data_IF_750738494537
#
_entry.id   IF_750738494537
#
_cell.length_a   1.000
_cell.length_b   1.000
_cell.length_c   1.000
_cell.angle_alpha   90.00
_cell.angle_beta   90.00
_cell.angle_gamma   90.00
#
_symmetry.space_group_name_H-M   'P 1'
#
loop_
_entity.id
_entity.type
_entity.pdbx_description
1 polymer ?
#
# COMPACT_ATOMS: atom_id res chain seq x y z
N UNK A 1 -22.44 -1.76 6.29
CA UNK A 1 -22.50 -3.63 6.98
C UNK A 1 -21.36 -3.21 7.57
N UNK A 2 -21.15 -3.64 8.98
CA UNK A 2 -20.15 -3.20 10.32
C UNK A 2 -19.55 -4.33 9.77
N UNK A 3 -18.20 -4.61 9.23
CA UNK A 3 -17.64 -6.21 9.42
C UNK A 3 -17.03 -6.20 10.81
N UNK A 4 -17.43 -6.96 11.38
CA UNK A 4 -17.05 -7.35 12.56
C UNK A 4 -15.94 -8.54 13.13
N UNK A 5 -15.68 -8.97 11.88
CA UNK A 5 -14.78 -9.95 11.45
C UNK A 5 -13.75 -9.93 10.58
N UNK A 6 -12.27 -10.07 10.75
CA UNK A 6 -11.35 -10.23 9.71
C UNK A 6 -10.99 -11.71 9.66
N UNK A 7 -10.48 -12.25 9.07
CA UNK A 7 -9.91 -13.34 8.54
C UNK A 7 -8.19 -12.70 8.55
N UNK A 8 -7.74 -13.54 9.67
CA UNK A 8 -6.41 -13.23 9.67
C UNK A 8 -6.04 -14.52 9.57
N UNK A 9 -4.72 -14.80 8.62
CA UNK A 9 -3.93 -15.88 8.25
C UNK A 9 -3.25 -16.54 9.74
N UNK A 10 -3.23 -17.40 10.28
CA UNK A 10 -2.12 -17.60 11.74
C UNK A 10 -1.26 -18.10 11.04
N UNK A 11 0.06 -17.42 11.07
CA UNK A 11 1.65 -17.77 11.19
C UNK A 11 1.85 -19.42 11.23
N UNK A 12 1.25 -19.54 12.90
CA UNK A 12 1.69 -21.16 12.86
C UNK A 12 0.90 -22.12 11.98
N UNK A 13 -0.49 -22.09 11.58
CA UNK A 13 -1.36 -22.82 11.12
C UNK A 13 -1.64 -21.99 9.70
N UNK A 14 -1.07 -21.70 8.63
CA UNK A 14 -1.46 -21.40 7.52
C UNK A 14 -2.24 -22.05 6.50
N UNK A 15 -2.64 -23.19 6.69
CA UNK A 15 -3.95 -23.76 6.20
C UNK A 15 -5.68 -23.19 7.18
N UNK A 16 -5.19 -22.36 8.29
CA UNK A 16 -6.50 -22.20 8.58
C UNK A 16 -6.56 -20.91 9.12
N UNK A 17 -7.64 -20.47 8.24
CA UNK A 17 -8.53 -18.72 8.53
C UNK A 17 -8.63 -19.12 10.22
N UNK A 18 -7.91 -17.97 11.18
CA UNK A 18 -8.21 -17.94 11.97
C UNK A 18 -8.66 -16.40 12.04
N UNK A 19 -10.64 -16.49 11.69
CA UNK A 19 -11.13 -15.31 12.35
C UNK A 19 -11.40 -14.77 13.46
N UNK A 20 -11.03 -13.62 13.37
CA UNK A 20 -10.30 -12.77 14.91
C UNK A 20 -11.63 -11.54 14.66
N UNK A 21 -12.37 -11.66 15.32
CA UNK A 21 -13.21 -10.09 15.82
C UNK A 21 -12.47 -9.44 16.11
N UNK A 22 -13.12 -8.07 15.14
CA UNK A 22 -12.15 -6.88 15.17
C UNK A 22 -12.67 -6.46 16.39
N UNK A 23 -12.25 -6.12 17.35
CA UNK A 23 -12.93 -5.10 18.26
C UNK A 23 -12.62 -3.47 17.50
N UNK A 24 -14.02 -3.25 16.78
CA UNK A 24 -13.94 -2.17 16.55
C UNK A 24 -14.42 -0.96 17.70
N UNK A 25 -15.10 -1.09 18.01
CA UNK A 25 -15.74 0.12 19.06
C UNK A 25 -14.67 0.16 19.93
N UNK A 26 -13.45 -0.64 20.42
CA UNK A 26 -12.27 -0.07 21.08
C UNK A 26 -11.43 0.69 20.18
N UNK A 27 -10.92 0.34 18.96
CA UNK A 27 -10.61 1.13 17.49
C UNK A 27 -11.01 2.71 17.81
N UNK A 28 -12.69 2.40 17.87
CA UNK A 28 -13.08 3.69 17.44
C UNK A 28 -12.76 4.72 18.71
N UNK A 29 -12.76 4.17 19.87
CA UNK A 29 -12.54 4.86 21.22
C UNK A 29 -11.26 5.13 20.97
N UNK A 30 -10.06 4.78 20.52
CA UNK A 30 -8.92 4.92 20.51
C UNK A 30 -8.63 6.26 19.80
N UNK A 31 -9.23 6.44 18.60
CA UNK A 31 -9.27 6.97 17.56
C UNK A 31 -9.90 8.09 17.90
N UNK A 32 -11.31 8.03 18.50
CA UNK A 32 -11.82 9.35 18.99
C UNK A 32 -11.00 9.96 20.45
N UNK A 33 -10.52 9.44 21.07
CA UNK A 33 -9.73 9.56 22.07
C UNK A 33 -8.19 10.24 21.90
N UNK A 34 -7.78 9.77 20.36
CA UNK A 34 -6.68 9.97 19.91
C UNK A 34 -6.99 11.93 19.49
N UNK A 35 -8.07 11.57 18.76
CA UNK A 35 -8.87 12.83 17.92
C UNK A 35 -8.60 14.07 18.94
N UNK A 36 -9.88 13.53 20.17
CA UNK A 36 -10.12 14.91 21.30
C UNK A 36 -8.58 15.09 22.21
N UNK A 37 -7.51 14.40 22.24
CA UNK A 37 -6.06 14.58 22.35
C UNK A 37 -5.97 15.82 21.34
N UNK A 38 -6.05 15.88 20.04
CA UNK A 38 -5.71 16.32 19.06
C UNK A 38 -6.35 17.79 19.40
N UNK A 39 -7.64 17.85 19.35
CA UNK A 39 -8.47 19.16 19.41
C UNK A 39 -8.47 19.88 20.52
N UNK A 40 -7.34 18.95 21.57
CA UNK A 40 -7.50 19.82 22.70
C UNK A 40 -7.23 21.38 22.73
N UNK A 41 -7.92 22.26 23.43
CA UNK A 41 -7.73 23.47 23.34
C UNK A 41 -5.97 24.20 23.75
N UNK A 42 -5.29 23.52 24.61
CA UNK A 42 -3.87 23.85 24.66
C UNK A 42 -3.04 23.29 23.67
N UNK A 43 -3.55 22.21 22.82
CA UNK A 43 -2.57 21.85 21.92
C UNK A 43 -2.77 22.93 20.27
N UNK A 44 -4.33 23.15 19.96
CA UNK A 44 -4.29 24.29 19.82
C UNK A 44 -3.82 25.75 19.75
N UNK A 45 -3.70 26.10 20.84
CA UNK A 45 -3.43 27.47 21.38
C UNK A 45 -1.63 26.97 20.67
N UNK A 46 -1.30 26.25 21.38
CA UNK A 46 0.36 26.29 21.69
C UNK A 46 0.98 25.83 19.81
N UNK A 47 0.09 25.10 19.31
CA UNK A 47 0.29 25.19 17.50
C UNK A 47 -0.04 26.38 16.70
N UNK A 48 -0.81 27.06 17.54
CA UNK A 48 -0.87 28.58 16.64
C UNK A 48 0.04 29.49 17.62
N UNK A 49 0.83 29.51 18.22
CA UNK A 49 1.51 30.29 18.84
C UNK A 49 2.75 30.70 18.31
N UNK A 50 2.94 31.68 17.34
CA UNK A 50 4.36 31.98 16.89
C UNK A 50 5.71 32.17 17.52
N UNK A 51 5.21 31.89 19.16
CA UNK A 51 6.46 32.22 20.38
C UNK A 51 6.85 30.58 20.27
N UNK A 52 5.81 29.64 20.59
CA UNK A 52 5.65 28.33 20.41
C UNK A 52 7.06 27.54 19.36
N UNK A 53 6.52 28.23 17.76
CA UNK A 53 6.85 27.73 16.88
C UNK A 53 8.39 28.07 16.85
N UNK A 54 8.37 29.22 16.95
CA UNK A 54 9.59 29.67 16.85
C UNK A 54 10.83 29.15 18.21
N UNK A 55 10.33 28.75 19.54
CA UNK A 55 10.93 28.24 20.18
C UNK A 55 11.24 26.52 20.19
N UNK A 56 10.49 25.96 19.25
CA UNK A 56 10.97 24.66 18.85
C UNK A 56 11.49 24.59 17.33
N UNK A 57 11.61 25.77 16.55
CA UNK A 57 12.66 26.34 15.61
C UNK A 57 14.07 26.23 16.11
N UNK A 58 14.14 26.64 17.22
CA UNK A 58 15.52 27.22 17.95
C UNK A 58 16.16 25.94 18.92
N UNK A 59 15.13 24.82 19.58
CA UNK A 59 15.54 23.85 19.90
C UNK A 59 15.63 23.19 18.95
N UNK A 60 15.35 23.13 17.95
CA UNK A 60 15.55 21.91 16.89
C UNK A 60 17.02 22.49 16.02
N UNK A 61 17.53 23.35 16.48
CA UNK A 61 18.85 23.75 16.47
C UNK A 61 20.19 23.46 17.00
N UNK A 62 19.71 23.23 18.38
CA UNK A 62 20.76 22.79 19.29
C UNK A 62 20.86 21.27 19.43
N UNK A 63 21.49 20.77 19.15
CA UNK A 63 21.99 19.53 19.44
C UNK A 63 21.81 18.98 20.55
N UNK A 64 20.56 18.05 21.10
CA UNK A 64 20.73 17.40 22.44
C UNK A 64 19.88 17.07 23.01
N UNK A 65 18.97 18.59 23.57
CA UNK A 65 17.45 19.07 24.02
C UNK A 65 16.38 17.97 23.73
N UNK A 66 15.85 17.09 24.31
CA UNK A 66 14.44 16.74 24.84
C UNK A 66 13.41 16.94 23.96
N UNK A 67 13.24 16.18 23.26
CA UNK A 67 11.91 15.60 23.07
C UNK A 67 11.12 14.49 22.99
N UNK A 68 10.83 15.09 23.79
CA UNK A 68 9.24 13.99 24.95
C UNK A 68 8.34 13.93 24.18
N UNK A 69 8.17 13.04 23.18
CA UNK A 69 6.96 11.76 23.04
C UNK A 69 5.91 12.34 22.04
N UNK A 70 6.09 11.98 20.94
CA UNK A 70 4.80 10.90 19.95
C UNK A 70 5.41 10.04 18.92
N UNK A 71 6.42 10.52 18.38
CA UNK A 71 6.71 9.80 16.93
C UNK A 71 8.26 8.99 17.54
N UNK A 72 8.64 7.93 16.88
CA UNK A 72 9.20 7.28 17.03
C UNK A 72 10.22 7.76 16.64
N UNK A 73 11.80 7.22 16.74
CA UNK A 73 13.55 7.71 16.28
C UNK A 73 13.02 8.09 15.14
N UNK A 74 13.79 9.25 14.66
CA UNK A 74 13.57 9.63 13.01
C UNK A 74 13.62 8.02 12.17
N UNK A 75 14.68 7.37 12.52
CA UNK A 75 15.09 6.03 11.96
C UNK A 75 13.93 5.26 11.53
N UNK A 76 13.13 4.49 13.02
CA UNK A 76 11.92 3.82 13.02
C UNK A 76 10.63 3.97 11.99
N UNK A 77 10.85 6.14 11.80
CA UNK A 77 9.73 6.77 10.91
C UNK A 77 10.16 6.25 9.68
N UNK A 78 11.30 6.26 9.74
CA UNK A 78 11.80 6.42 8.02
C UNK A 78 11.31 4.62 7.61
N UNK A 79 12.14 3.71 8.10
CA UNK A 79 12.18 2.33 8.43
C UNK A 79 10.59 2.12 8.02
N UNK A 80 9.55 2.58 9.01
CA UNK A 80 8.12 2.36 8.43
C UNK A 80 7.39 2.75 7.05
N UNK A 81 7.94 3.84 6.73
CA UNK A 81 7.67 4.31 5.71
C UNK A 81 8.43 3.77 4.18
N UNK A 82 9.83 3.33 4.70
CA UNK A 82 10.50 3.17 3.11
C UNK A 82 10.81 2.24 2.91
N UNK A 83 10.83 0.99 3.84
CA UNK A 83 11.46 -0.14 4.69
C UNK A 83 10.95 -1.28 3.12
N UNK A 84 10.20 -1.27 2.28
CA UNK A 84 9.87 -2.14 1.57
C UNK A 84 11.17 -1.89 0.29
N UNK A 85 11.56 -0.76 0.18
CA UNK A 85 12.57 0.15 -0.83
C UNK A 85 13.80 0.06 0.05
N UNK A 86 14.22 -0.74 1.08
CA UNK A 86 15.62 -0.61 1.03
C UNK A 86 16.79 -1.76 0.61
N UNK A 87 17.79 -1.29 0.20
CA UNK A 87 18.62 -2.14 -0.89
C UNK A 87 18.53 -4.09 0.40
N UNK A 88 19.15 -3.36 1.55
CA UNK A 88 18.74 -4.78 2.05
C UNK A 88 17.33 -4.62 3.37
N UNK A 89 16.92 -6.08 2.76
CA UNK A 89 15.66 -6.40 3.57
C UNK A 89 15.68 -6.40 4.95
N UNK A 90 15.16 -5.85 5.94
CA UNK A 90 15.00 -5.64 7.32
C UNK A 90 14.22 -6.95 7.53
N UNK A 91 14.59 -7.74 8.77
CA UNK A 91 14.60 -9.12 9.07
C UNK A 91 12.87 -8.69 9.59
N UNK A 92 12.11 -7.67 9.51
CA UNK A 92 10.87 -7.36 9.95
C UNK A 92 9.95 -7.45 8.68
N UNK A 93 10.41 -6.56 7.33
CA UNK A 93 9.97 -7.02 5.97
C UNK A 93 10.22 -8.04 5.65
N UNK A 94 11.35 -8.87 5.83
CA UNK A 94 11.53 -10.41 5.50
C UNK A 94 10.16 -11.25 6.12
N UNK A 95 9.36 -11.30 7.44
CA UNK A 95 8.46 -11.61 7.78
C UNK A 95 7.38 -11.68 7.41
N UNK A 96 7.30 -9.73 7.23
CA UNK A 96 5.72 -9.15 6.27
C UNK A 96 5.69 -10.03 4.94
N UNK A 97 6.87 -10.53 4.47
CA UNK A 97 6.74 -11.01 2.93
C UNK A 97 6.40 -12.21 2.82
N UNK A 98 6.86 -13.77 4.07
CA UNK A 98 6.70 -14.53 4.41
C UNK A 98 4.68 -14.44 4.45
N UNK A 99 4.57 -14.15 5.39
CA UNK A 99 3.06 -13.81 5.66
C UNK A 99 2.34 -13.64 4.15
N UNK A 100 3.02 -12.12 3.91
CA UNK A 100 2.26 -12.10 2.51
C UNK A 100 1.96 -13.18 1.32
N UNK A 101 3.12 -13.99 1.09
CA UNK A 101 3.22 -14.93 0.70
C UNK A 101 2.33 -15.94 0.68
N UNK A 102 1.91 -16.14 1.89
CA UNK A 102 1.10 -17.26 2.54
C UNK A 102 -0.56 -16.64 2.17
N UNK A 103 -0.70 -15.76 2.81
CA UNK A 103 -1.75 -15.37 1.86
C UNK A 103 -2.03 -15.17 0.29
N UNK A 104 -1.16 -14.45 0.16
CA UNK A 104 -1.20 -14.65 -1.56
C UNK A 104 -1.46 -16.10 -2.05
N UNK A 105 -1.14 -17.35 -1.78
CA UNK A 105 -0.75 -18.55 -1.98
C UNK A 105 -2.44 -18.97 -1.78
N UNK A 106 -2.67 -19.04 -0.46
CA UNK A 106 -3.85 -18.97 0.00
C UNK A 106 -4.86 -18.51 -0.76
N UNK A 107 -4.98 -17.66 -1.07
CA UNK A 107 -5.91 -16.65 -2.09
C UNK A 107 -5.73 -16.98 -3.28
N UNK A 108 -4.98 -18.04 -3.99
CA UNK A 108 -4.94 -18.64 -5.17
C UNK A 108 -5.81 -20.40 -5.02
N UNK A 109 -5.45 -20.32 -4.06
CA UNK A 109 -6.21 -22.19 -3.82
C UNK A 109 -7.28 -21.61 -3.44
N UNK A 110 -8.24 -20.81 -2.96
CA UNK A 110 -9.37 -20.25 -2.46
C UNK A 110 -10.55 -19.63 -4.01
N UNK A 111 -9.90 -18.92 -4.58
CA UNK A 111 -9.80 -18.37 -5.81
C UNK A 111 -10.40 -19.55 -6.79
N UNK A 112 -9.15 -20.36 -7.14
CA UNK A 112 -9.10 -22.08 -8.07
C UNK A 112 -10.30 -22.94 -7.55
N UNK A 113 -10.37 -22.89 -6.00
CA UNK A 113 -11.54 -24.05 -5.60
C UNK A 113 -13.05 -23.24 -5.84
N UNK A 114 -13.23 -22.32 -6.37
CA UNK A 114 -14.37 -21.46 -6.71
C UNK A 114 -14.90 -21.21 -8.44
N UNK A 115 -13.63 -21.91 -9.21
CA UNK A 115 -13.41 -21.68 -10.72
C UNK A 115 -13.09 -20.36 -11.29
N UNK A 116 -12.33 -19.50 -10.42
CA UNK A 116 -12.15 -18.40 -10.69
C UNK A 116 -10.46 -18.33 -10.68
N UNK A 117 -10.01 -17.48 -11.30
CA UNK A 117 -8.36 -17.14 -12.08
C UNK A 117 -7.89 -16.03 -10.90
N UNK A 118 -6.83 -15.78 -10.00
CA UNK A 118 -6.12 -14.60 -9.32
C UNK A 118 -5.21 -14.59 -10.21
N UNK A 119 -5.32 -12.95 -10.26
CA UNK A 119 -4.77 -11.84 -11.17
C UNK A 119 -4.36 -10.60 -9.91
N UNK A 120 -2.98 -10.70 -9.93
CA UNK A 120 -2.38 -9.37 -9.15
C UNK A 120 -1.93 -8.44 -10.14
N UNK A 121 -2.23 -7.01 -10.04
CA UNK A 121 -1.14 -5.55 -10.34
C UNK A 121 -0.72 -4.91 -9.63
N UNK A 122 0.28 -4.44 -9.65
CA UNK A 122 1.23 -3.34 -8.51
C UNK A 122 0.01 -2.56 -9.05
N UNK A 123 1.07 -1.46 -8.10
CA UNK A 123 0.58 -0.31 -7.43
C UNK A 123 1.50 0.71 -6.99
N UNK A 124 2.28 1.63 -8.03
CA UNK A 124 3.23 2.08 -7.92
C UNK A 124 3.19 3.47 -6.76
N UNK A 125 4.37 3.68 -6.38
CA UNK A 125 3.79 4.68 -5.38
C UNK A 125 5.11 5.71 -5.91
N UNK A 126 4.61 7.32 -5.94
CA UNK A 126 5.01 8.00 -6.40
C UNK A 126 6.92 8.34 -6.35
N UNK A 127 7.19 7.69 -5.31
CA UNK A 127 8.72 7.98 -5.05
C UNK A 127 9.28 6.49 -6.00
N UNK A 128 8.47 5.30 -5.98
CA UNK A 128 9.06 4.86 -7.34
C UNK A 128 8.82 5.07 -8.64
N UNK A 129 8.16 5.75 -9.33
CA UNK A 129 8.36 6.47 -10.76
C UNK A 129 8.76 8.11 -10.74
N UNK A 130 8.97 8.66 -9.77
CA UNK A 130 8.91 10.25 -9.87
C UNK A 130 10.58 10.73 -9.24
N UNK A 131 11.20 10.76 -10.35
CA UNK A 131 12.53 10.96 -10.16
C UNK A 131 12.82 11.61 -9.11
N UNK A 132 12.48 13.11 -9.69
CA UNK A 132 12.19 14.50 -8.23
C UNK A 132 11.84 14.21 -6.67
N UNK A 133 10.66 13.47 -6.93
CA UNK A 133 10.61 13.05 -5.25
C UNK A 133 10.89 12.49 -4.81
N UNK A 134 11.53 11.02 -5.50
CA UNK A 134 12.44 10.50 -4.96
C UNK A 134 13.59 10.88 -4.48
N UNK A 135 14.32 11.86 -5.10
CA UNK A 135 15.41 12.08 -4.72
C UNK A 135 15.16 13.28 -3.33
N UNK A 136 14.04 13.64 -3.31
CA UNK A 136 13.24 14.54 -2.26
C UNK A 136 13.29 13.32 -0.76
N UNK A 137 13.21 12.26 -0.79
CA UNK A 137 13.18 11.38 0.07
C UNK A 137 14.44 10.88 0.18
N UNK A 138 15.10 10.48 -0.68
CA UNK A 138 16.56 9.96 -0.54
C UNK A 138 17.46 11.36 0.27
N UNK A 139 17.10 12.40 0.03
CA UNK A 139 17.93 13.56 0.84
C UNK A 139 17.59 13.50 2.42
N UNK A 140 15.82 12.82 3.08
CA UNK A 140 15.57 12.78 4.22
C UNK A 140 16.07 11.42 4.57
N UNK A 141 16.43 10.19 4.23
CA UNK A 141 17.55 9.05 4.73
C UNK A 141 18.30 9.20 5.66
N UNK A 142 18.34 8.51 6.48
CA UNK A 142 19.57 8.30 7.75
C UNK A 142 20.84 8.25 6.90
N UNK A 143 20.48 7.41 6.00
CA UNK A 143 22.14 7.15 5.03
C UNK A 143 20.93 6.86 4.21
N UNK A 144 21.63 7.24 2.49
CA UNK A 144 21.14 7.40 1.54
C UNK A 144 21.63 5.77 0.69
N UNK A 145 22.79 5.20 1.08
CA UNK A 145 23.04 3.72 0.66
C UNK A 145 21.49 2.85 1.35
N UNK A 146 21.02 3.26 1.94
CA UNK A 146 19.81 2.25 2.95
C UNK A 146 19.48 1.95 1.95
N UNK A 147 18.25 3.28 1.07
CA UNK A 147 17.35 2.90 -0.09
C UNK A 147 17.49 2.55 -1.39
N UNK A 148 16.84 2.21 -2.65
CA UNK A 148 17.04 1.42 -3.57
C UNK A 148 15.90 1.53 -4.01
N UNK A 149 15.01 2.97 -4.23
CA UNK A 149 14.14 3.03 -4.98
C UNK A 149 14.03 3.01 -6.64
N UNK A 150 15.48 2.85 -7.46
CA UNK A 150 15.66 3.31 -8.71
C UNK A 150 15.10 1.13 -8.95
N UNK A 151 15.95 0.30 -8.16
CA UNK A 151 15.86 -0.68 -7.93
C UNK A 151 14.53 -1.38 -7.66
N UNK A 152 13.82 -0.93 -6.90
CA UNK A 152 12.42 -1.15 -6.09
C UNK A 152 12.45 -2.34 -5.72
N UNK A 153 13.02 -3.08 -4.69
CA UNK A 153 13.26 -4.29 -4.46
C UNK A 153 11.40 -5.01 -4.07
N UNK A 154 11.23 -4.27 -3.38
CA UNK A 154 9.54 -4.43 -3.02
C UNK A 154 8.72 -4.93 -4.20
N UNK A 155 8.90 -4.34 -5.66
CA UNK A 155 8.44 -4.53 -6.93
C UNK A 155 9.12 -5.98 -6.97
N UNK A 156 10.70 -6.27 -7.29
CA UNK A 156 11.20 -7.01 -7.47
C UNK A 156 10.56 -8.17 -7.12
N UNK A 157 10.46 -8.22 -5.01
CA UNK A 157 10.19 -9.31 -4.25
C UNK A 157 8.76 -9.80 -4.43
N UNK A 158 7.49 -8.74 -5.08
CA UNK A 158 6.82 -9.38 -5.60
C UNK A 158 6.48 -10.13 -6.48
N UNK A 159 7.07 -9.83 -7.17
CA UNK A 159 7.24 -10.11 -8.66
C UNK A 159 7.70 -11.47 -8.76
N UNK A 160 8.79 -11.66 -8.05
CA UNK A 160 9.26 -13.52 -7.50
C UNK A 160 8.27 -13.83 -6.96
N UNK A 161 7.82 -13.37 -5.75
CA UNK A 161 6.59 -14.24 -5.50
C UNK A 161 5.84 -14.72 -6.07
N UNK A 162 4.97 -13.51 -7.01
CA UNK A 162 4.08 -14.47 -8.06
C UNK A 162 4.50 -14.92 -8.68
N UNK A 163 5.75 -14.85 -9.60
CA UNK A 163 6.49 -16.03 -10.52
C UNK A 163 6.52 -17.41 -9.78
N UNK A 164 7.15 -17.53 -8.83
CA UNK A 164 7.07 -18.73 -8.05
C UNK A 164 6.15 -19.45 -8.06
N UNK A 165 5.13 -18.95 -7.49
CA UNK A 165 3.54 -19.26 -7.33
C UNK A 165 2.62 -19.33 -8.96
N UNK A 166 3.20 -19.33 -9.84
CA UNK A 166 2.31 -19.27 -10.85
C UNK A 166 1.05 -18.13 -11.21
N UNK A 167 1.11 -17.17 -10.26
CA UNK A 167 0.06 -16.17 -10.13
C UNK A 167 0.10 -15.07 -11.14
N UNK A 168 -0.97 -14.84 -11.93
CA UNK A 168 -1.19 -13.76 -13.50
C UNK A 168 -0.38 -12.23 -12.30
N UNK A 169 0.29 -12.06 -13.11
CA UNK A 169 0.88 -10.37 -13.12
C UNK A 169 0.93 -9.58 -13.75
N UNK A 170 -0.15 -8.32 -13.39
CA UNK A 170 0.42 -7.26 -14.50
C UNK A 170 1.36 -6.32 -13.33
N UNK A 171 2.32 -6.09 -14.25
CA UNK A 171 3.47 -4.71 -14.05
C UNK A 171 3.04 -3.20 -14.24
N UNK A 172 2.86 -2.52 -13.07
CA UNK A 172 2.37 -1.53 -13.91
C UNK A 172 3.80 -0.80 -13.49
N UNK A 173 4.83 -0.82 -12.95
CA UNK A 173 5.82 0.16 -12.83
C UNK A 173 6.52 0.50 -13.61
N UNK A 174 6.86 -0.27 -14.72
CA UNK A 174 7.57 -0.22 -15.89
C UNK A 174 6.76 1.16 -16.77
N UNK A 175 5.46 0.74 -16.84
CA UNK A 175 4.51 2.09 -17.76
C UNK A 175 4.41 3.12 -17.15
N UNK A 176 4.14 3.17 -15.81
CA UNK A 176 4.07 4.30 -15.07
C UNK A 176 5.56 5.38 -15.16
N UNK A 177 6.76 4.80 -15.22
CA UNK A 177 7.89 5.50 -15.04
C UNK A 177 8.17 5.51 -16.59
N UNK A 178 8.11 5.23 -17.24
CA UNK A 178 8.02 5.72 -18.93
C UNK A 178 6.93 6.91 -18.79
N UNK A 179 6.29 7.02 -18.86
CA UNK A 179 5.16 8.34 -18.80
C UNK A 179 5.39 9.19 -17.93
N UNK A 180 5.90 8.98 -16.57
CA UNK A 180 6.44 9.91 -15.94
C UNK A 180 7.55 11.00 -16.39
N UNK A 181 8.75 9.94 -16.70
CA UNK A 181 10.10 10.19 -17.83
C UNK A 181 9.54 11.27 -18.84
N UNK A 182 8.43 10.76 -19.74
CA UNK A 182 7.70 11.99 -20.50
C UNK A 182 7.11 12.81 -20.20
N UNK A 183 7.14 13.46 -18.48
CA UNK A 183 6.59 14.86 -18.29
C UNK A 183 4.87 14.98 -18.22
N UNK A 184 4.35 13.51 -18.29
CA UNK A 184 3.25 13.28 -17.93
C UNK A 184 2.58 13.23 -16.26
N UNK A 185 2.35 13.74 -15.60
CA UNK A 185 2.23 13.68 -14.04
C UNK A 185 0.59 12.35 -14.01
N UNK A 186 1.03 11.65 -13.40
CA UNK A 186 -0.03 10.62 -12.56
C UNK A 186 -0.20 10.86 -11.38
N UNK A 187 0.13 11.47 -10.46
CA UNK A 187 -0.38 11.66 -9.19
C UNK A 187 -0.75 12.87 -8.65
N UNK A 188 -1.01 13.11 -7.86
CA UNK A 188 -1.52 13.91 -6.98
C UNK A 188 -0.43 14.57 -5.67
N UNK A 189 0.22 15.75 -6.52
CA UNK A 189 1.33 16.42 -5.34
C UNK A 189 0.93 15.83 -4.03
N UNK A 190 -0.13 16.48 -3.44
CA UNK A 190 -0.42 16.63 -2.10
C UNK A 190 -0.78 15.60 -1.54
N UNK A 191 -1.36 14.16 -2.02
CA UNK A 191 -1.75 13.02 -0.63
C UNK A 191 -0.73 11.85 -1.42
N UNK A 192 -0.41 11.94 -2.75
CA UNK A 192 0.44 11.17 -3.42
C UNK A 192 0.20 9.46 -4.18
N UNK A 193 -1.62 10.20 -3.99
CA UNK A 193 -1.97 8.67 -4.93
C UNK A 193 -2.68 9.20 -6.32
N UNK A 194 -2.50 8.47 -7.10
CA UNK A 194 -2.69 8.43 -8.48
C UNK A 194 -3.64 9.16 -8.60
N UNK A 195 -3.38 10.45 -9.38
CA UNK A 195 -4.54 11.44 -10.17
C UNK A 195 -5.41 10.23 -11.01
N UNK A 196 -6.72 11.50 -11.92
CA UNK A 196 -7.32 10.75 -12.78
C UNK A 196 -6.57 9.75 -13.94
N UNK A 197 -5.51 10.49 -14.46
CA UNK A 197 -5.13 10.04 -15.49
C UNK A 197 -4.02 8.64 -15.29
N UNK A 198 -3.12 8.57 -14.26
CA UNK A 198 -2.95 7.91 -13.44
C UNK A 198 -3.99 6.52 -13.51
N UNK A 199 -4.99 6.64 -12.81
CA UNK A 199 -6.24 5.35 -12.37
C UNK A 199 -6.43 5.22 -14.09
N UNK A 200 -6.70 5.66 -15.03
CA UNK A 200 -6.91 5.68 -16.40
C UNK A 200 -5.55 4.78 -17.53
N UNK A 201 -4.29 5.50 -17.24
CA UNK A 201 -3.30 4.45 -17.42
C UNK A 201 -3.13 2.80 -17.22
N UNK A 202 -3.70 2.88 -15.73
CA UNK A 202 -3.67 1.79 -14.76
C UNK A 202 -4.40 0.70 -15.52
N UNK A 203 -6.04 1.49 -15.70
CA UNK A 203 -7.04 0.20 -15.81
C UNK A 203 -7.07 0.19 -17.60
N UNK A 204 -6.40 0.83 -18.49
CA UNK A 204 -6.12 0.54 -19.84
C UNK A 204 -5.03 -0.74 -19.63
N UNK A 205 -3.72 -0.54 -19.25
CA UNK A 205 -2.80 -1.55 -19.39
C UNK A 205 -3.09 -2.91 -18.74
N UNK A 206 -4.35 -2.67 -17.80
CA UNK A 206 -4.79 -3.94 -17.14
C UNK A 206 -5.92 -4.77 -18.00
N UNK A 207 -6.77 -3.91 -18.55
CA UNK A 207 -7.44 -4.47 -19.36
C UNK A 207 -6.81 -4.87 -20.31
N UNK A 208 -5.96 -4.31 -21.08
CA UNK A 208 -5.10 -5.06 -22.34
C UNK A 208 -4.70 -6.26 -21.98
N UNK A 209 -3.86 -6.52 -20.58
CA UNK A 209 -3.17 -7.26 -20.46
C UNK A 209 -3.93 -8.81 -20.09
N UNK A 210 -5.42 -8.00 -19.33
CA UNK A 210 -6.51 -9.15 -19.27
C UNK A 210 -7.00 -10.20 -20.49
N UNK A 211 -6.75 -8.88 -21.56
CA UNK A 211 -7.54 -9.60 -22.74
C UNK A 211 -6.82 -10.47 -23.44
N UNK A 212 -5.41 -9.41 -23.54
CA UNK A 212 -4.17 -10.30 -23.99
C UNK A 212 -3.93 -11.76 -23.73
N UNK A 213 -4.00 -12.24 -22.31
CA UNK A 213 -3.90 -13.15 -21.81
C UNK A 213 -5.52 -13.91 -21.56
N UNK A 214 -6.59 -13.45 -22.18
CA UNK A 214 -7.59 -14.64 -22.08
C UNK A 214 -7.81 -14.98 -21.06
N UNK A 215 -7.66 -13.57 -20.25
CA UNK A 215 -8.45 -13.91 -18.60
C UNK A 215 -9.61 -13.78 -18.69
N UNK A 216 -10.59 -12.81 -19.20
CA UNK A 216 -11.56 -12.26 -19.48
C UNK A 216 -12.16 -12.95 -20.39
N UNK A 217 -13.64 -14.07 -19.89
CA UNK A 217 -14.12 -14.56 -20.40
C UNK A 217 -14.68 -13.56 -21.15
N UNK A 218 -15.74 -13.67 -22.60
CA UNK A 218 -16.17 -12.52 -23.09
C UNK A 218 -18.04 -12.83 -22.80
N UNK A 219 -18.63 -11.99 -22.50
CA UNK A 219 -19.74 -12.11 -22.28
C UNK A 219 -20.82 -13.01 -22.46
N UNK A 220 -20.83 -14.25 -22.40
CA UNK A 220 -22.17 -14.73 -23.04
C UNK A 220 -23.35 -14.03 -23.24
N UNK A 221 -23.47 -13.71 -24.58
CA UNK A 221 -24.64 -12.91 -24.40
C UNK A 221 -26.01 -13.39 -23.83
N UNK A 222 -26.85 -12.56 -22.59
CA UNK A 222 -27.92 -13.00 -21.69
C UNK A 222 -29.01 -13.34 -22.87
N UNK A 223 -28.23 -15.15 -23.28
CA UNK A 223 -29.47 -15.71 -23.52
C UNK A 223 -29.72 -16.77 -22.41
N UNK A 224 -30.97 -16.70 -22.19
CA UNK A 224 -31.59 -17.29 -20.95
C UNK A 224 -32.85 -16.37 -20.16
N UNK A 225 -33.41 -15.47 -20.19
CA UNK A 225 -34.61 -14.69 -20.10
C UNK A 225 -36.02 -14.70 -20.29
N UNK A 226 -35.96 -15.12 -21.67
CA UNK A 226 -37.08 -15.92 -22.36
C UNK A 226 -38.35 -16.82 -22.02
N UNK A 227 -37.85 -17.58 -21.46
CA UNK A 227 -38.76 -19.34 -20.89
C UNK A 227 -39.56 -19.31 -19.37
N UNK A 228 -39.61 -17.99 -19.19
CA UNK A 228 -40.61 -17.97 -17.88
C UNK A 228 -41.84 -17.65 -17.91
N UNK A 229 -42.32 -17.57 -19.17
CA UNK A 229 -43.54 -17.18 -19.14
C UNK A 229 -44.58 -18.12 -19.71
N UNK A 230 -44.05 -19.57 -20.36
CA UNK A 230 -45.16 -20.97 -20.43
C UNK A 230 -45.31 -21.38 -18.90
N UNK A 231 -46.20 -21.53 -18.02
CA UNK A 231 -46.76 -22.22 -17.48
C UNK A 231 -47.77 -22.30 -18.09
N UNK A 232 -48.42 -23.85 -18.13
CA UNK A 232 -50.02 -24.54 -19.06
C UNK A 232 -50.80 -23.98 -17.90
#
# INVERSE_FOLDING_TARGET
MKIESRPFLDPQHPTEWKITRVDFDGAQRRYAAANARRDSFLQQVMGRSRLVQLSNKAANRIPGMISTSLSGSPNTRFLGQHGVNFCIEPPSYTRAWETTTQILTRLQQDTKAIGSTLVVFSVPALQDVDGPYRKKIEAKAPDPDTVCFDQAPGHQRLQDILRARKIQYVDLLPVFRAITQSGTRLFWESDRHWNPEGHNIAAEHVLSHLVTEKLLIPEQPATDLEDATRLP
#
